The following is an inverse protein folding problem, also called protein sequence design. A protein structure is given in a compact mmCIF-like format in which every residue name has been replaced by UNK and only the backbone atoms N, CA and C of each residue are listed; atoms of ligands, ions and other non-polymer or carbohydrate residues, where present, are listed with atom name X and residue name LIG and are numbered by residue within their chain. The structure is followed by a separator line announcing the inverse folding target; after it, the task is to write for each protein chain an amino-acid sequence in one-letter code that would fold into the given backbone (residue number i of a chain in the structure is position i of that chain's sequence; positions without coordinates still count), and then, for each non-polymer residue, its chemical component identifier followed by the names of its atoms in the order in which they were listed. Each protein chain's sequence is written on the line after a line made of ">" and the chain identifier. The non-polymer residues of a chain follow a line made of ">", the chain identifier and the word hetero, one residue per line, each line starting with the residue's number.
data_IF_695069644511
#
_entry.id   IF_695069644511
#
_cell.length_a   1.000
_cell.length_b   1.000
_cell.length_c   1.000
_cell.angle_alpha   90.00
_cell.angle_beta   90.00
_cell.angle_gamma   90.00
#
_symmetry.space_group_name_H-M   'P 1'
#
loop_
_entity.id
_entity.type
_entity.pdbx_description
1 polymer ?
#
# COMPACT_ATOMS: atom_id res chain seq x y z
N UNK A 1 23.24 -9.56 -22.08
CA UNK A 1 23.33 -8.21 -21.48
C UNK A 1 23.63 -8.20 -19.77
N UNK A 2 24.18 -7.36 -19.26
CA UNK A 2 24.42 -7.20 -17.63
C UNK A 2 22.49 -6.80 -17.61
N UNK A 3 22.23 -7.66 -16.50
CA UNK A 3 20.90 -7.33 -15.96
C UNK A 3 21.62 -6.05 -14.95
N UNK A 4 20.48 -4.74 -15.21
CA UNK A 4 20.15 -4.20 -14.04
C UNK A 4 20.05 -4.34 -12.66
N UNK A 5 20.33 -3.92 -11.61
CA UNK A 5 19.90 -4.27 -9.88
C UNK A 5 18.49 -3.97 -9.90
N UNK A 6 18.57 -2.70 -10.05
CA UNK A 6 17.17 -2.24 -9.55
C UNK A 6 15.93 -2.87 -10.61
N UNK A 7 14.51 -2.43 -10.22
CA UNK A 7 13.63 -2.17 -11.41
C UNK A 7 13.17 -1.11 -12.11
N UNK A 8 13.16 -1.40 -13.30
CA UNK A 8 13.76 0.26 -14.24
C UNK A 8 11.83 -0.07 -14.95
N UNK A 9 11.02 -0.81 -15.20
CA UNK A 9 9.91 -0.86 -15.86
C UNK A 9 8.84 -1.51 -15.63
N UNK A 10 7.50 -1.56 -15.26
CA UNK A 10 6.63 -2.49 -14.86
C UNK A 10 5.71 -2.03 -16.24
N UNK A 11 5.30 -3.60 -16.19
CA UNK A 11 4.19 -3.69 -17.46
C UNK A 11 3.02 -4.95 -16.71
N UNK A 12 2.01 -5.32 -17.20
CA UNK A 12 0.90 -6.23 -17.26
C UNK A 12 0.22 -6.71 -18.54
N UNK A 13 0.04 -8.15 -18.50
CA UNK A 13 -0.05 -8.86 -19.76
C UNK A 13 -1.69 -9.39 -19.30
N UNK A 14 -2.47 -9.17 -20.36
CA UNK A 14 -4.10 -10.06 -19.16
C UNK A 14 -4.16 -10.64 -20.45
N UNK A 15 -3.43 -11.38 -21.77
CA UNK A 15 -3.71 -12.54 -22.93
C UNK A 15 -2.41 -12.67 -23.32
N UNK A 16 -2.47 -14.11 -23.82
CA UNK A 16 -1.11 -14.46 -24.32
C UNK A 16 -0.13 -13.82 -25.33
N UNK A 17 -0.48 -13.23 -25.67
CA UNK A 17 0.06 -12.20 -27.28
C UNK A 17 0.54 -11.31 -26.69
N UNK A 18 0.74 -10.40 -25.06
CA UNK A 18 0.82 -9.60 -24.49
C UNK A 18 2.19 -10.34 -23.67
N UNK A 19 1.75 -11.61 -23.63
CA UNK A 19 3.04 -11.99 -22.32
C UNK A 19 4.22 -12.88 -23.68
N UNK A 20 3.83 -12.76 -24.28
CA UNK A 20 5.05 -13.58 -26.04
C UNK A 20 5.43 -12.58 -26.18
N UNK A 21 5.22 -11.64 -26.38
CA UNK A 21 5.81 -9.50 -26.68
C UNK A 21 6.41 -8.85 -25.86
N UNK A 22 6.01 -9.66 -24.59
CA UNK A 22 6.72 -8.92 -23.27
C UNK A 22 8.01 -9.48 -23.12
N UNK A 23 7.59 -11.26 -23.31
CA UNK A 23 8.85 -12.21 -22.82
C UNK A 23 10.06 -11.66 -24.21
N UNK A 24 9.26 -11.36 -25.07
CA UNK A 24 10.64 -10.63 -26.03
C UNK A 24 11.14 -10.11 -26.48
N UNK A 25 10.47 -8.93 -25.57
CA UNK A 25 11.19 -7.44 -25.01
C UNK A 25 11.97 -7.99 -24.23
N UNK A 26 12.09 -8.93 -23.57
CA UNK A 26 13.50 -8.98 -21.98
C UNK A 26 12.35 -8.74 -20.63
N UNK A 27 11.30 -8.38 -20.63
CA UNK A 27 10.83 -8.44 -19.11
C UNK A 27 10.89 -9.81 -18.68
N UNK A 28 10.44 -9.78 -17.82
CA UNK A 28 10.36 -10.72 -16.71
C UNK A 28 9.28 -11.25 -15.76
N UNK A 29 8.34 -11.94 -15.78
CA UNK A 29 7.08 -12.00 -15.17
C UNK A 29 7.22 -12.20 -13.53
N UNK A 30 6.22 -12.33 -12.64
CA UNK A 30 5.75 -12.86 -11.17
C UNK A 30 4.78 -13.49 -11.76
N UNK A 31 5.53 -15.54 -11.23
CA UNK A 31 4.43 -16.56 -11.84
C UNK A 31 3.26 -16.31 -10.85
N UNK A 32 2.00 -15.30 -10.51
CA UNK A 32 0.98 -15.11 -9.68
C UNK A 32 0.10 -14.81 -10.47
N UNK A 33 -1.38 -15.56 -10.99
CA UNK A 33 -2.15 -14.41 -11.21
C UNK A 33 -2.74 -13.71 -10.85
N UNK A 34 -3.45 -12.72 -11.27
CA UNK A 34 -3.72 -11.09 -9.94
C UNK A 34 -5.14 -11.54 -9.93
N UNK A 35 -5.80 -12.58 -10.97
CA UNK A 35 -7.49 -12.80 -10.87
C UNK A 35 -7.54 -14.21 -9.56
N UNK A 36 -6.33 -14.27 -9.34
CA UNK A 36 -7.11 -15.73 -8.57
C UNK A 36 -7.84 -16.27 -7.60
N UNK A 37 -8.86 -16.89 -7.86
CA UNK A 37 -9.87 -17.30 -7.14
C UNK A 37 -11.20 -16.48 -7.55
N UNK A 38 -11.09 -15.27 -8.42
CA UNK A 38 -12.12 -14.23 -8.87
C UNK A 38 -12.83 -15.47 -10.53
N UNK A 39 -11.64 -16.11 -10.74
CA UNK A 39 -11.77 -16.29 -12.19
C UNK A 39 -11.37 -15.41 -13.32
N UNK A 40 -11.79 -15.37 -14.43
CA UNK A 40 -11.49 -14.85 -16.20
C UNK A 40 -10.28 -14.91 -16.40
N UNK A 41 -9.94 -13.88 -16.79
CA UNK A 41 -8.31 -13.71 -17.75
C UNK A 41 -7.38 -13.99 -16.81
N UNK A 42 -6.08 -14.56 -17.20
CA UNK A 42 -4.99 -14.68 -16.28
C UNK A 42 -4.18 -12.64 -16.67
N UNK A 43 -3.89 -12.50 -15.49
CA UNK A 43 -2.98 -11.42 -15.36
C UNK A 43 -2.15 -11.53 -14.72
N UNK A 44 -0.74 -11.12 -15.48
CA UNK A 44 0.30 -11.15 -14.43
C UNK A 44 0.98 -9.76 -14.98
N UNK A 45 2.01 -9.71 -13.84
CA UNK A 45 2.61 -8.38 -13.62
C UNK A 45 4.23 -8.56 -14.10
N UNK A 46 4.62 -7.90 -14.95
CA UNK A 46 5.93 -8.10 -15.16
C UNK A 46 6.81 -7.36 -14.86
N UNK A 47 8.24 -6.99 -15.19
CA UNK A 47 9.29 -6.15 -14.85
C UNK A 47 10.35 -6.11 -15.77
N UNK A 48 11.11 -5.27 -15.43
CA UNK A 48 12.74 -4.95 -16.36
C UNK A 48 13.92 -4.88 -15.36
N UNK A 49 15.09 -4.77 -15.19
CA UNK A 49 15.68 -4.38 -14.71
C UNK A 49 16.94 -3.78 -15.62
N UNK A 50 17.17 -2.99 -15.73
CA UNK A 50 18.20 -2.31 -17.03
C UNK A 50 19.18 -1.68 -16.56
N UNK A 51 20.34 -1.54 -17.22
CA UNK A 51 21.20 -1.04 -16.55
C UNK A 51 21.56 0.29 -17.15
N UNK A 52 21.62 1.71 -16.22
CA UNK A 52 21.88 2.68 -16.82
C UNK A 52 20.14 3.69 -17.04
N UNK A 53 19.28 2.98 -16.88
CA UNK A 53 18.13 3.42 -16.82
C UNK A 53 17.54 3.96 -15.30
N UNK A 54 16.97 5.08 -14.85
CA UNK A 54 15.89 5.87 -14.23
C UNK A 54 15.58 4.34 -13.01
N UNK A 55 15.71 3.99 -11.71
CA UNK A 55 14.93 2.90 -10.85
C UNK A 55 13.46 3.28 -10.41
N UNK A 56 13.02 2.44 -10.66
CA UNK A 56 11.26 2.75 -9.85
C UNK A 56 11.53 3.24 -8.53
N UNK A 57 10.66 4.22 -7.90
CA UNK A 57 10.87 4.24 -6.66
C UNK A 57 9.43 4.39 -5.73
N UNK A 58 8.71 4.12 -6.31
CA UNK A 58 7.27 3.89 -5.65
C UNK A 58 6.35 3.67 -6.69
N UNK A 59 5.38 3.02 -6.63
CA UNK A 59 4.19 1.86 -6.82
C UNK A 59 2.78 2.23 -6.54
N UNK A 60 1.89 2.65 -6.78
CA UNK A 60 0.59 3.11 -6.70
C UNK A 60 -0.12 2.55 -7.66
N UNK A 61 -1.90 2.44 -7.07
CA UNK A 61 -2.73 1.68 -7.80
C UNK A 61 -4.30 2.86 -7.80
N UNK A 62 -4.64 2.89 -9.14
CA UNK A 62 -5.89 3.67 -8.94
C UNK A 62 -6.97 2.76 -9.04
N UNK A 63 -8.16 2.66 -8.37
CA UNK A 63 -9.85 2.02 -8.80
C UNK A 63 -10.75 3.13 -8.51
N UNK A 64 -10.54 4.38 -8.95
CA UNK A 64 -11.24 5.48 -9.45
C UNK A 64 -10.10 6.60 -10.14
N UNK A 65 -11.67 7.56 -11.06
CA UNK A 65 -10.79 8.71 -11.94
C UNK A 65 -10.31 9.05 -11.15
N UNK A 66 -10.38 9.78 -10.12
CA UNK A 66 -9.90 10.87 -9.26
C UNK A 66 -8.60 10.41 -8.89
N UNK A 67 -8.52 9.17 -8.40
CA UNK A 67 -7.11 8.45 -8.10
C UNK A 67 -6.07 8.74 -9.52
N UNK A 68 -6.73 8.43 -10.84
CA UNK A 68 -6.09 8.64 -11.81
C UNK A 68 -5.32 9.74 -12.03
N UNK A 69 -6.24 10.95 -12.02
CA UNK A 69 -5.94 11.97 -11.91
C UNK A 69 -4.73 12.41 -11.44
N UNK A 70 -5.18 12.40 -9.96
CA UNK A 70 -3.53 12.71 -9.11
C UNK A 70 -2.79 12.05 -9.32
N UNK A 71 -2.67 10.96 -9.84
CA UNK A 71 -1.18 10.04 -10.13
C UNK A 71 -0.64 10.35 -11.73
N UNK A 72 -1.53 10.82 -12.38
CA UNK A 72 -1.16 11.37 -13.55
C UNK A 72 -0.64 12.80 -13.33
N UNK A 73 -1.01 13.99 -12.40
CA UNK A 73 -0.66 14.84 -12.33
C UNK A 73 0.61 15.21 -11.54
N UNK A 74 0.30 13.88 -10.41
CA UNK A 74 2.57 13.98 -9.82
C UNK A 74 3.05 13.74 -10.91
N UNK A 75 2.81 12.93 -12.00
CA UNK A 75 3.73 12.60 -12.80
C UNK A 75 4.28 10.84 -12.89
N UNK A 76 3.52 9.79 -12.14
CA UNK A 76 3.33 8.55 -12.38
C UNK A 76 3.16 8.29 -13.70
N UNK A 77 3.87 7.14 -14.59
CA UNK A 77 3.50 6.15 -15.13
C UNK A 77 2.23 5.78 -14.94
N UNK A 78 1.65 5.49 -15.64
CA UNK A 78 0.64 4.28 -16.23
C UNK A 78 0.71 3.19 -16.77
N UNK A 79 0.59 2.29 -16.21
CA UNK A 79 0.62 1.07 -16.28
C UNK A 79 -1.17 0.61 -17.57
N UNK A 80 -1.01 1.28 -18.25
CA UNK A 80 -2.78 0.94 -19.02
C UNK A 80 -2.82 -0.66 -19.91
N UNK A 81 -3.26 -1.03 -18.71
CA UNK A 81 -4.49 -2.79 -18.58
C UNK A 81 -4.75 -2.51 -16.97
N UNK A 82 -5.89 -2.93 -16.98
CA UNK A 82 -6.84 -3.41 -15.76
C UNK A 82 -6.35 -4.45 -15.50
N UNK A 83 -6.05 -4.81 -13.90
CA UNK A 83 -5.32 -5.81 -13.28
C UNK A 83 -6.45 -7.07 -12.83
N UNK A 84 -7.68 -6.21 -13.11
CA UNK A 84 -9.02 -7.33 -12.84
C UNK A 84 -10.12 -7.51 -14.10
N UNK A 85 -8.74 -7.28 -15.60
CA UNK A 85 -9.17 -7.95 -16.82
C UNK A 85 -9.79 -9.10 -16.86
N UNK A 86 -11.20 -8.92 -17.17
CA UNK A 86 -12.07 -10.28 -17.87
C UNK A 86 -12.90 -10.87 -16.35
N UNK A 87 -12.77 -10.32 -15.13
CA UNK A 87 -13.23 -10.50 -13.94
C UNK A 87 -14.14 -8.99 -13.58
N UNK A 88 -15.53 -9.43 -13.28
CA UNK A 88 -16.49 -9.00 -12.22
C UNK A 88 -15.66 -8.13 -10.99
N UNK A 89 -15.49 -6.61 -10.93
CA UNK A 89 -14.71 -6.12 -9.39
C UNK A 89 -14.69 -4.51 -9.97
N UNK A 90 -13.78 -4.01 -9.40
CA UNK A 90 -13.21 -2.76 -9.50
C UNK A 90 -12.08 -2.32 -10.25
N UNK A 91 -12.43 -1.51 -11.43
CA UNK A 91 -11.17 -1.26 -12.74
C UNK A 91 -9.92 -1.01 -11.88
N UNK A 92 -8.56 -1.68 -11.52
CA UNK A 92 -7.42 -1.30 -11.12
C UNK A 92 -6.21 -1.01 -11.84
N UNK A 93 -5.96 -0.22 -11.69
CA UNK A 93 -4.22 0.63 -12.64
C UNK A 93 -3.07 0.44 -11.78
N UNK A 94 -2.38 0.23 -12.36
CA UNK A 94 -0.44 0.01 -12.03
C UNK A 94 -0.24 1.33 -12.32
N UNK A 95 0.52 2.36 -11.55
CA UNK A 95 1.29 3.70 -11.73
C UNK A 95 2.47 3.15 -10.94
N UNK A 96 3.65 3.67 -11.85
CA UNK A 96 4.91 3.86 -10.84
C UNK A 96 5.54 5.27 -11.11
N UNK A 97 6.25 5.72 -10.21
CA UNK A 97 7.12 6.81 -10.54
C UNK A 97 9.00 6.54 -10.49
N UNK A 98 9.25 7.64 -11.26
CA UNK A 98 11.00 7.70 -10.56
C UNK A 98 11.93 8.92 -9.88
N UNK A 99 11.26 8.47 -8.42
CA UNK A 99 11.33 9.53 -7.72
C UNK A 99 13.08 9.93 -7.68
N UNK A 100 13.36 11.28 -7.07
CA UNK A 100 15.17 11.21 -6.86
C UNK A 100 15.11 12.34 -5.34
N UNK A 101 13.67 12.25 -3.94
CA UNK A 101 14.18 12.77 -2.97
C UNK A 101 14.78 11.97 -1.89
N UNK A 102 15.65 12.15 -0.78
CA UNK A 102 16.64 11.11 0.38
C UNK A 102 14.82 10.20 0.84
N UNK A 103 13.83 10.53 0.40
CA UNK A 103 12.92 9.45 0.22
C UNK A 103 12.39 8.37 -0.22
N UNK A 104 13.04 8.64 -1.45
CA UNK A 104 12.48 7.88 -3.14
C UNK A 104 13.74 6.34 -2.87
N UNK A 105 13.55 5.71 -2.29
CA UNK A 105 14.53 4.55 -2.50
C UNK A 105 14.04 3.44 -3.81
N UNK A 106 15.20 3.09 -4.54
CA UNK A 106 15.26 2.34 -5.80
C UNK A 106 14.41 0.87 -5.01
N UNK A 107 12.86 0.40 -5.64
CA UNK A 107 12.99 -0.81 -5.92
C UNK A 107 14.16 -1.82 -6.25
N UNK A 108 14.59 -2.72 -5.54
CA UNK A 108 15.12 -3.95 -6.06
C UNK A 108 14.46 -5.62 -6.69
N UNK A 109 12.97 -5.68 -6.01
CA UNK A 109 13.04 -6.77 -6.63
C UNK A 109 11.00 -6.25 -6.05
N UNK A 110 10.33 -7.98 -6.53
CA UNK A 110 8.71 -7.64 -6.55
C UNK A 110 7.95 -8.78 -5.69
N UNK A 111 7.34 -9.13 -5.39
CA UNK A 111 6.50 -10.39 -5.01
C UNK A 111 5.42 -10.10 -5.27
N UNK A 112 4.37 -11.51 -5.30
CA UNK A 112 2.91 -11.05 -5.31
C UNK A 112 2.43 -12.33 -4.08
N UNK A 113 1.58 -12.26 -2.98
CA UNK A 113 0.90 -13.10 -2.88
C UNK A 113 -0.24 -13.20 -2.78
N UNK A 114 -1.19 -14.22 -2.64
CA UNK A 114 -2.40 -14.91 -3.37
C UNK A 114 -3.16 -15.58 -1.74
N UNK A 115 -2.31 -15.84 -0.48
CA UNK A 115 -2.73 -16.32 0.74
C UNK A 115 -2.01 -15.67 1.88
N UNK A 116 -2.75 -15.00 2.69
CA UNK A 116 -2.46 -13.96 3.99
C UNK A 116 -1.28 -15.28 4.53
N UNK A 117 -1.48 -16.15 4.56
CA UNK A 117 0.00 -17.34 5.49
C UNK A 117 1.18 -17.28 5.08
N UNK A 118 1.40 -16.18 3.93
CA UNK A 118 2.79 -15.90 2.92
C UNK A 118 2.87 -14.66 3.67
N UNK A 119 2.00 -13.60 3.68
CA UNK A 119 2.70 -12.05 4.19
C UNK A 119 2.97 -11.94 5.29
N UNK A 120 3.32 -12.37 6.46
CA UNK A 120 4.25 -12.01 7.76
C UNK A 120 5.47 -12.51 7.30
N UNK A 121 5.87 -13.87 6.76
CA UNK A 121 7.39 -13.88 6.98
C UNK A 121 8.25 -13.08 5.78
N UNK A 122 7.32 -12.25 4.84
CA UNK A 122 7.71 -11.25 3.77
C UNK A 122 8.13 -9.86 4.61
N UNK A 123 6.94 -9.59 5.28
CA UNK A 123 7.08 -8.46 6.07
C UNK A 123 8.62 -8.72 7.15
N UNK A 124 8.49 -9.65 7.92
CA UNK A 124 9.20 -9.69 8.83
C UNK A 124 11.03 -9.69 8.11
N UNK A 125 11.07 -10.41 6.93
CA UNK A 125 12.47 -10.07 5.87
C UNK A 125 12.29 -8.77 5.45
N UNK A 126 11.55 -7.62 5.56
CA UNK A 126 11.89 -6.46 5.27
C UNK A 126 11.35 -6.17 4.16
N UNK A 127 10.59 -6.88 3.79
CA UNK A 127 9.63 -6.49 2.17
C UNK A 127 8.02 -5.24 2.71
N UNK A 128 7.97 -4.72 1.96
CA UNK A 128 6.94 -3.94 1.87
C UNK A 128 5.69 -4.39 1.22
N UNK A 129 4.08 -4.35 1.91
CA UNK A 129 3.58 -4.84 1.28
C UNK A 129 2.56 -3.40 0.89
N UNK A 130 2.38 -3.24 -1.04
CA UNK A 130 1.44 -1.90 -1.35
C UNK A 130 -0.04 -2.08 -0.77
N UNK A 131 -0.66 -1.01 -0.44
CA UNK A 131 -1.85 -0.73 0.02
C UNK A 131 -3.17 -1.41 -0.43
N UNK A 132 -3.09 -1.81 -1.65
CA UNK A 132 -4.25 -2.03 -2.70
C UNK A 132 -4.09 -3.41 -3.09
N UNK A 133 -5.28 -4.15 -2.37
CA UNK A 133 -5.90 -5.88 -2.85
C UNK A 133 -6.26 -5.67 -4.17
N UNK A 134 -5.48 -6.51 -5.19
CA UNK A 134 -5.13 -6.44 -6.51
C UNK A 134 -6.40 -7.23 -7.42
N UNK A 135 -7.74 -7.78 -6.27
CA UNK A 135 -8.68 -8.63 -6.64
C UNK A 135 -9.39 -7.61 -6.25
N UNK A 136 -9.52 -6.40 -6.01
CA UNK A 136 -10.72 -5.62 -5.31
C UNK A 136 -12.18 -5.73 -6.10
N UNK A 137 -13.45 -6.15 -4.96
CA UNK A 137 -14.33 -5.97 -5.10
C UNK A 137 -14.81 -7.35 -6.38
N UNK A 138 -13.50 -8.18 -6.66
CA UNK A 138 -14.34 -9.22 -8.05
C UNK A 138 -13.98 -10.15 -7.18
N UNK A 139 -13.95 -10.61 -5.91
CA UNK A 139 -14.00 -11.67 -4.96
C UNK A 139 -13.30 -12.73 -5.41
N UNK A 140 -12.79 -13.83 -4.64
CA UNK A 140 -11.60 -14.61 -4.73
C UNK A 140 -10.46 -14.49 -3.83
N UNK A 141 -8.87 -13.75 -4.18
CA UNK A 141 -8.40 -14.52 -3.21
C UNK A 141 -7.67 -12.99 -2.81
N UNK A 142 -7.51 -12.53 -1.51
CA UNK A 142 -6.87 -11.35 -1.66
C UNK A 142 -5.86 -10.83 -2.05
N UNK A 143 -5.24 -10.05 -3.15
CA UNK A 143 -3.66 -10.49 -3.63
C UNK A 143 -3.10 -9.01 -3.44
N UNK A 144 -2.21 -9.25 -3.44
CA UNK A 144 -1.25 -8.27 -3.08
C UNK A 144 0.24 -8.09 -3.65
N UNK A 145 0.97 -6.65 -4.10
CA UNK A 145 2.23 -6.77 -4.41
C UNK A 145 2.91 -6.17 -3.34
N UNK A 146 4.27 -6.80 -3.39
CA UNK A 146 5.30 -6.66 -2.71
C UNK A 146 6.57 -5.70 -2.94
N UNK A 147 6.99 -4.81 -2.28
CA UNK A 147 8.35 -4.52 -2.78
C UNK A 147 9.64 -4.77 -1.96
N UNK A 148 10.39 -4.69 -2.71
CA UNK A 148 11.95 -5.30 -1.92
C UNK A 148 12.93 -3.44 -1.73
N UNK A 149 13.13 -3.28 -1.06
CA UNK A 149 13.75 -1.44 -1.07
C UNK A 149 15.56 -1.82 -1.68
N UNK A 150 16.14 -1.46 -1.84
CA UNK A 150 17.72 -1.68 -2.18
C UNK A 150 18.19 -1.08 -0.64
N UNK A 151 17.66 -0.31 0.11
CA UNK A 151 17.91 0.00 1.62
C UNK A 151 17.18 -0.06 2.34
N UNK A 152 17.24 -0.62 3.93
CA UNK A 152 16.61 -0.40 4.99
C UNK A 152 15.95 0.85 4.96
N UNK A 153 14.41 1.16 5.40
CA UNK A 153 14.10 2.70 5.85
C UNK A 153 12.97 2.43 6.75
N UNK A 154 12.67 3.27 7.18
CA UNK A 154 11.73 3.77 8.54
C UNK A 154 10.59 4.42 8.05
N UNK A 155 9.09 4.08 8.52
CA UNK A 155 8.35 5.21 8.51
C UNK A 155 8.93 6.83 9.69
N UNK A 156 9.22 7.92 8.74
CA UNK A 156 9.39 8.81 9.90
C UNK A 156 8.13 9.64 10.07
N UNK A 157 7.00 10.17 8.86
CA UNK A 157 5.81 10.74 9.15
C UNK A 157 4.70 10.13 8.76
N UNK A 158 3.17 10.02 9.33
CA UNK A 158 2.26 9.94 8.63
C UNK A 158 1.15 10.55 8.51
N UNK A 159 0.14 10.85 7.48
CA UNK A 159 -0.66 11.64 7.93
C UNK A 159 -1.99 11.53 7.06
N UNK A 160 -2.79 12.05 7.36
CA UNK A 160 -4.17 11.61 6.03
C UNK A 160 -4.80 12.53 4.95
N UNK A 161 -5.89 12.21 4.34
CA UNK A 161 -6.51 13.09 3.73
C UNK A 161 -7.71 12.25 3.45
N UNK A 162 -9.10 13.53 3.45
CA UNK A 162 -10.57 12.78 3.09
C UNK A 162 -11.12 13.21 1.79
N UNK A 163 -9.94 13.68 0.72
CA UNK A 163 -10.06 13.73 -0.65
C UNK A 163 -8.73 13.91 -1.15
N UNK A 164 -8.93 14.21 -2.88
CA UNK A 164 -7.74 13.84 -3.68
C UNK A 164 -6.91 15.51 -3.93
N UNK A 165 -8.06 16.09 -2.98
CA UNK A 165 -7.29 17.54 -3.34
C UNK A 165 -5.49 17.97 -3.00
N UNK A 166 -5.07 17.29 -1.97
CA UNK A 166 -4.10 17.35 -1.51
C UNK A 166 -2.91 16.17 -2.30
N UNK A 167 -3.23 14.88 -2.39
CA UNK A 167 -2.20 13.87 -3.01
C UNK A 167 -1.44 14.43 -4.37
N UNK A 168 -1.58 14.98 -5.10
CA UNK A 168 -0.58 15.64 -6.11
C UNK A 168 0.49 16.50 -5.21
N UNK A 169 0.31 17.16 -4.01
CA UNK A 169 1.55 18.39 -3.12
C UNK A 169 1.83 16.88 -2.37
N UNK A 170 1.13 16.38 -1.88
CA UNK A 170 2.04 14.79 -0.90
C UNK A 170 2.47 13.40 -1.48
N UNK A 171 2.84 13.90 -2.70
CA UNK A 171 2.97 12.85 -3.75
C UNK A 171 4.58 13.74 -3.97
N UNK A 172 4.56 14.98 -4.04
CA UNK A 172 5.84 15.86 -4.33
C UNK A 172 6.92 15.96 -3.01
N UNK A 173 6.23 15.79 -1.85
CA UNK A 173 6.24 15.69 -1.08
C UNK A 173 7.40 14.71 -0.16
N UNK A 174 7.19 13.63 -1.29
CA UNK A 174 7.66 11.86 -1.30
C UNK A 174 6.79 11.14 0.12
N UNK A 175 5.79 11.56 -0.16
CA UNK A 175 4.76 10.32 0.60
C UNK A 175 4.27 9.38 -0.05
N UNK A 176 4.22 8.28 0.17
CA UNK A 176 3.25 6.91 -0.45
C UNK A 176 1.85 7.43 0.22
N UNK A 177 0.74 6.93 -0.74
CA UNK A 177 -0.33 6.59 -0.22
C UNK A 177 -0.42 5.26 0.25
N UNK A 178 -1.17 4.90 1.16
CA UNK A 178 -1.68 3.32 1.35
C UNK A 178 -3.04 3.38 0.76
N UNK A 179 -2.89 2.80 -0.92
CA UNK A 179 -4.15 2.77 -1.59
C UNK A 179 -5.16 1.92 -1.13
N UNK A 180 -5.54 1.91 -0.02
CA UNK A 180 -6.48 1.13 1.08
C UNK A 180 -7.58 2.48 1.84
N UNK A 181 -9.10 2.37 1.04
CA UNK A 181 -9.88 3.19 1.75
C UNK A 181 -9.94 2.92 3.10
N UNK A 182 -9.54 4.00 3.88
CA UNK A 182 -10.34 3.37 5.56
C UNK A 182 -11.85 3.73 5.73
N UNK A 183 -12.62 4.26 4.75
CA UNK A 183 -14.11 3.85 4.36
C UNK A 183 -15.02 3.00 3.95
N UNK A 184 -13.93 1.85 2.99
CA UNK A 184 -14.22 1.06 2.24
C UNK A 184 -15.98 0.17 2.75
N UNK A 185 -16.58 0.62 1.72
CA UNK A 185 -17.60 0.23 2.07
C UNK A 185 -18.79 0.98 2.76
N UNK A 186 -18.34 1.63 3.65
CA UNK A 186 -18.75 2.14 4.25
C UNK A 186 -19.62 3.81 3.81
N UNK A 187 -19.56 4.02 2.60
CA UNK A 187 -20.01 5.06 2.10
C UNK A 187 -18.87 6.47 2.92
N UNK A 188 -19.22 7.72 2.21
CA UNK A 188 -18.72 8.96 2.78
C UNK A 188 -17.87 9.12 1.86
N UNK A 189 -16.51 9.92 2.81
CA UNK A 189 -15.51 10.42 1.91
C UNK A 189 -14.33 8.98 1.62
N UNK A 190 -13.79 9.03 0.48
CA UNK A 190 -12.80 8.15 0.38
C UNK A 190 -11.52 8.95 0.97
N UNK A 191 -11.16 8.33 2.30
CA UNK A 191 -10.24 8.33 3.43
C UNK A 191 -9.15 7.66 3.22
N UNK A 192 -7.46 8.17 2.95
CA UNK A 192 -6.24 7.54 2.79
C UNK A 192 -5.39 8.05 4.34
N UNK A 193 -4.71 6.64 4.33
CA UNK A 193 -3.52 7.71 5.22
C UNK A 193 -2.57 7.40 4.19
N UNK A 194 -1.21 8.17 4.84
CA UNK A 194 -0.20 8.06 3.64
C UNK A 194 1.29 8.17 5.08
N UNK A 195 2.04 8.04 4.54
CA UNK A 195 3.36 7.83 5.02
C UNK A 195 4.29 8.80 4.28
N UNK A 196 5.42 8.42 5.15
CA UNK A 196 7.19 8.77 4.31
C UNK A 196 8.42 8.19 5.05
N UNK A 197 9.17 7.58 4.26
CA UNK A 197 10.14 7.29 4.78
C UNK A 197 11.71 7.64 4.88
N UNK A 198 11.89 7.23 5.58
CA UNK A 198 13.50 7.56 5.79
C UNK A 198 14.94 6.18 6.05
N UNK A 199 16.31 6.92 5.30
CA UNK A 199 17.15 5.78 5.88
C UNK A 199 17.95 6.30 7.34
N UNK A 200 17.56 7.47 7.46
CA UNK A 200 17.67 7.94 9.07
C UNK A 200 16.41 7.57 9.80
N UNK A 201 17.51 6.34 10.89
CA UNK A 201 16.85 5.97 11.72
C UNK A 201 16.72 6.77 13.04
N UNK A 202 17.27 7.57 13.27
CA UNK A 202 16.67 8.59 14.33
C UNK A 202 15.11 9.71 13.87
N UNK A 203 14.89 9.68 12.51
CA UNK A 203 13.81 10.32 11.95
C UNK A 203 12.50 9.49 12.43
N UNK A 204 12.72 8.20 12.65
CA UNK A 204 11.89 7.24 12.57
C UNK A 204 10.65 7.22 13.59
N UNK A 205 9.00 6.88 13.48
CA UNK A 205 8.37 6.38 14.38
C UNK A 205 8.37 5.14 14.69
N UNK A 206 8.01 4.80 16.27
CA UNK A 206 8.42 3.75 16.85
C UNK A 206 7.21 3.13 17.20
N UNK A 207 5.36 3.87 17.34
CA UNK A 207 4.64 3.04 17.43
C UNK A 207 3.89 4.21 16.81
N UNK A 208 2.49 3.32 16.26
CA UNK A 208 0.94 3.56 15.80
C UNK A 208 0.33 3.13 16.58
N UNK A 209 -1.04 3.61 17.00
CA UNK A 209 -2.38 3.31 17.47
C UNK A 209 -3.72 4.22 16.91
N UNK A 210 -4.97 3.40 17.14
CA UNK A 210 -6.07 4.26 16.39
C UNK A 210 -7.06 4.92 18.23
N UNK A 211 -7.49 5.70 17.93
CA UNK A 211 -9.12 5.44 18.87
C UNK A 211 -10.24 6.08 18.22
N UNK A 212 -11.23 5.07 18.75
CA UNK A 212 -12.76 5.49 18.28
C UNK A 212 -13.36 6.11 19.28
N UNK A 213 -12.92 6.44 20.56
CA UNK A 213 -13.48 7.02 21.83
C UNK A 213 -13.01 8.41 22.39
N UNK A 214 -13.67 8.84 22.77
CA UNK A 214 -13.00 10.18 23.03
C UNK A 214 -11.94 9.98 24.71
N UNK A 215 -12.84 8.79 24.95
CA UNK A 215 -11.36 7.99 26.62
C UNK A 215 -10.32 7.62 26.09
N UNK A 216 -10.41 7.21 25.01
CA UNK A 216 -8.90 6.63 24.33
C UNK A 216 -8.19 7.64 23.96
N UNK A 217 -8.60 8.61 23.14
CA UNK A 217 -7.65 9.56 22.98
C UNK A 217 -7.56 10.52 24.06
N UNK A 218 -7.99 10.58 25.08
CA UNK A 218 -7.15 11.11 26.47
C UNK A 218 -6.19 9.99 26.87
N UNK A 219 -6.46 8.82 26.90
CA UNK A 219 -5.40 7.82 27.71
C UNK A 219 -4.44 8.07 26.60
N UNK A 220 -4.17 7.93 25.21
CA UNK A 220 -2.96 7.92 24.36
C UNK A 220 -2.05 9.36 24.56
N UNK A 221 -3.17 10.57 24.66
CA UNK A 221 -2.85 11.83 24.88
C UNK A 221 -2.06 11.98 26.13
N UNK A 222 -2.05 11.24 26.95
CA UNK A 222 -1.62 10.76 28.26
C UNK A 222 -0.37 10.36 28.31
N UNK A 223 -0.47 8.91 27.17
CA UNK A 223 1.14 7.86 26.96
C UNK A 223 1.67 8.52 25.92
N UNK A 224 1.43 10.13 25.28
CA UNK A 224 2.54 10.78 24.90
C UNK A 224 2.41 10.65 23.19
N UNK A 225 1.45 9.92 22.67
CA UNK A 225 1.06 10.02 21.42
C UNK A 225 0.69 11.22 20.41
N UNK A 226 0.98 11.11 19.58
CA UNK A 226 0.52 12.23 18.47
C UNK A 226 -0.78 12.05 17.72
N UNK A 227 -1.65 12.97 17.60
CA UNK A 227 -3.34 12.52 16.84
C UNK A 227 -2.96 13.18 15.45
N UNK A 228 -3.06 12.03 14.71
CA UNK A 228 -3.45 12.88 13.50
C UNK A 228 -5.06 13.74 13.23
N UNK A 229 -5.51 14.76 13.25
CA UNK A 229 -6.10 16.23 12.31
C UNK A 229 -7.69 15.44 12.18
N UNK A 230 -6.98 14.54 10.77
CA UNK A 230 -8.27 13.92 10.23
C UNK A 230 -8.91 12.26 10.66
N UNK A 231 -10.27 12.39 11.00
CA UNK A 231 -11.06 11.68 11.20
C UNK A 231 -11.26 10.29 10.14
N UNK A 232 -10.44 9.04 10.30
CA UNK A 232 -10.30 8.21 8.87
C UNK A 232 -11.88 7.79 9.00
N UNK A 233 -13.10 8.21 9.52
CA UNK A 233 -14.04 7.53 9.02
C UNK A 233 -15.04 8.73 8.96
N UNK A 234 -14.50 9.97 8.03
CA UNK A 234 -14.90 11.30 7.81
C UNK A 234 -16.05 10.48 6.26
N UNK A 235 -17.44 11.44 6.70
CA UNK A 235 -18.46 11.16 5.75
C UNK A 235 -19.16 10.24 5.91
N UNK A 236 -18.97 9.41 6.74
CA UNK A 236 -20.10 8.18 7.44
C UNK A 236 -20.62 8.37 8.11
N UNK A 237 -21.47 7.43 8.18
CA UNK A 237 -22.48 7.53 9.72
C UNK A 237 -21.95 7.02 11.20
N UNK A 238 -20.67 6.24 11.01
CA UNK A 238 -20.08 5.81 12.15
C UNK A 238 -19.19 6.93 13.38
N UNK A 239 -18.44 6.38 14.17
CA UNK A 239 -18.37 6.91 14.93
C UNK A 239 -16.85 7.26 14.43
N UNK A 240 -16.41 8.64 15.01
CA UNK A 240 -14.87 9.15 15.04
C UNK A 240 -13.63 8.67 15.17
N UNK A 241 -12.96 7.86 14.24
CA UNK A 241 -12.15 7.48 14.06
C UNK A 241 -10.74 8.48 13.90
N UNK A 242 -9.77 7.94 14.81
CA UNK A 242 -8.30 8.56 14.82
C UNK A 242 -7.07 7.70 14.71
N UNK A 243 -5.78 8.21 13.84
CA UNK A 243 -4.53 7.33 13.95
C UNK A 243 -4.28 8.30 14.99
N UNK A 244 -2.98 7.65 15.11
CA UNK A 244 -2.26 8.05 16.54
C UNK A 244 -0.65 7.86 15.97
N UNK A 245 0.40 8.83 16.22
CA UNK A 245 1.99 8.13 16.33
C UNK A 245 2.70 8.75 17.30
N UNK A 246 3.91 8.00 17.53
CA UNK A 246 4.63 8.23 18.69
C UNK A 246 6.34 8.02 18.03
N UNK A 247 7.28 8.77 18.55
CA UNK A 247 8.36 8.61 18.42
C UNK A 247 9.53 8.54 19.51
N UNK A 248 9.50 7.94 20.42
CA UNK A 248 10.57 7.32 21.25
C UNK A 248 11.38 6.74 21.37
N UNK A 249 12.61 6.68 21.75
CA UNK A 249 13.83 5.77 21.42
C UNK A 249 14.37 5.40 20.19
N UNK A 250 15.38 4.90 20.46
CA UNK A 250 15.96 4.10 18.95
C UNK A 250 15.70 2.19 18.65
N UNK A 251 15.15 1.95 19.09
CA UNK A 251 14.91 -0.04 19.54
C UNK A 251 13.77 -0.27 18.69
N UNK A 252 12.58 0.40 18.53
CA UNK A 252 11.50 0.30 18.24
C UNK A 252 10.74 0.95 16.58
N UNK A 253 11.82 1.05 15.55
CA UNK A 253 11.34 1.52 14.42
C UNK A 253 10.38 1.33 13.61
N UNK A 254 9.32 1.38 13.38
CA UNK A 254 8.42 1.11 12.15
C UNK A 254 9.30 0.91 11.11
N UNK A 255 9.19 0.60 10.35
CA UNK A 255 9.64 -0.11 8.99
C UNK A 255 8.42 -0.12 7.74
N UNK A 256 7.17 -0.53 8.31
CA UNK A 256 6.25 -0.60 7.21
C UNK A 256 4.62 -0.21 8.15
N UNK A 257 3.85 0.32 7.59
CA UNK A 257 2.60 0.36 7.79
C UNK A 257 1.45 -0.36 6.71
N UNK A 258 0.31 -1.06 7.68
CA UNK A 258 -0.38 -2.08 6.41
C UNK A 258 -1.97 -1.33 7.38
N UNK A 259 -2.82 -1.76 6.47
CA UNK A 259 -4.60 -1.78 6.31
C UNK A 259 -4.70 -3.07 6.30
N UNK A 260 -5.39 -4.15 7.15
CA UNK A 260 -5.51 -5.37 7.03
C UNK A 260 -7.56 -5.61 6.79
N UNK A 261 -7.86 -5.92 5.60
CA UNK A 261 -9.22 -6.00 5.43
C UNK A 261 -9.70 -7.70 5.43
N UNK A 262 -8.28 -8.51 5.01
CA UNK A 262 -8.51 -9.87 5.16
C UNK A 262 -8.50 -10.52 6.72
N UNK A 263 -9.66 -11.24 6.98
CA UNK A 263 -9.71 -11.71 8.24
C UNK A 263 -8.69 -12.94 8.30
N UNK A 264 -8.22 -13.48 7.48
CA UNK A 264 -7.47 -14.42 7.44
C UNK A 264 -5.84 -14.23 8.12
N UNK A 265 -6.09 -13.03 7.29
CA UNK A 265 -4.24 -11.85 7.75
C UNK A 265 -4.35 -11.64 8.98
N UNK A 266 -5.79 -10.94 9.79
CA UNK A 266 -5.28 -10.63 10.81
C UNK A 266 -4.54 -11.77 11.91
N UNK A 267 -5.71 -12.81 11.73
CA UNK A 267 -4.94 -13.77 12.51
C UNK A 267 -2.99 -14.10 12.38
N UNK A 268 -2.96 -14.29 11.39
CA UNK A 268 -1.33 -14.55 10.93
C UNK A 268 -0.56 -13.78 10.93
N UNK A 269 -0.86 -12.57 11.46
CA UNK A 269 -0.27 -11.25 11.73
C UNK A 269 -0.18 -11.31 13.04
N UNK A 270 -1.12 -11.20 13.71
CA UNK A 270 -1.24 -11.77 15.27
C UNK A 270 -0.02 -12.65 15.44
N UNK A 271 -0.38 -14.24 14.80
CA UNK A 271 0.82 -15.06 15.41
C UNK A 271 2.07 -15.47 15.34
N UNK A 272 2.16 -14.55 14.24
CA UNK A 272 3.47 -13.72 14.13
C UNK A 272 4.32 -12.45 14.59
N UNK A 273 3.70 -12.27 15.91
CA UNK A 273 4.30 -11.14 16.77
C UNK A 273 4.10 -9.99 15.98
N UNK A 274 3.56 -9.75 15.06
CA UNK A 274 3.57 -8.53 14.41
C UNK A 274 2.76 -7.63 15.38
N UNK A 275 2.75 -6.14 15.26
CA UNK A 275 1.65 -5.00 15.99
C UNK A 275 0.40 -4.60 15.20
N UNK A 276 -0.32 -5.46 16.15
CA UNK A 276 -1.23 -5.22 15.14
C UNK A 276 -2.24 -4.34 16.47
N UNK A 277 -3.08 -3.46 15.68
CA UNK A 277 -4.00 -2.22 16.46
C UNK A 277 -5.51 -3.05 16.08
N UNK A 278 -6.25 -3.48 17.74
CA UNK A 278 -7.36 -4.27 17.06
C UNK A 278 -8.61 -2.94 17.59
N UNK A 279 -8.32 -2.22 16.32
CA UNK A 279 -9.66 -0.91 16.45
C UNK A 279 -10.07 -0.81 14.91
N UNK A 280 -11.16 -1.44 14.90
CA UNK A 280 -12.06 -1.56 13.56
C UNK A 280 -11.70 0.15 13.02
N UNK A 281 -11.15 0.22 11.75
CA UNK A 281 -11.00 1.99 11.19
C UNK A 281 -12.79 2.47 10.81
N UNK A 282 -13.35 1.14 10.61
CA UNK A 282 -14.69 1.25 10.28
C UNK A 282 -16.13 1.74 11.46
N UNK A 283 -15.59 1.36 12.71
CA UNK A 283 -15.84 1.33 13.70
C UNK A 283 -17.41 2.30 14.03
N UNK A 284 -18.65 1.72 14.30
CA UNK A 284 -19.74 2.47 14.01
C UNK A 284 -20.60 2.38 12.60
N UNK A 285 -20.04 1.85 12.00
CA UNK A 285 -20.92 1.54 10.61
C UNK A 285 -20.82 0.16 10.01
N UNK A 286 -21.26 0.33 8.29
CA UNK A 286 -21.38 -1.11 7.59
C UNK A 286 -20.35 -1.24 6.76
N UNK A 287 -19.51 -0.62 6.51
CA UNK A 287 -18.30 -0.82 6.07
C UNK A 287 -17.31 -1.99 6.39
N UNK A 288 -16.56 -2.48 5.65
CA UNK A 288 -15.28 -3.49 5.84
C UNK A 288 -14.66 -3.23 7.07
N UNK A 289 -14.31 -4.35 7.48
CA UNK A 289 -13.75 -4.37 9.14
C UNK A 289 -11.84 -4.24 8.58
N UNK A 290 -12.02 -2.84 8.75
CA UNK A 290 -10.35 -2.91 8.44
C UNK A 290 -9.26 -2.79 10.25
N UNK A 291 -8.38 -3.15 9.74
CA UNK A 291 -7.30 -2.88 11.30
C UNK A 291 -6.33 -2.55 10.73
N UNK A 292 -5.14 -1.62 11.43
CA UNK A 292 -3.53 -1.30 11.14
C UNK A 292 -2.63 -1.99 12.17
N UNK A 293 -2.17 -2.69 10.83
CA UNK A 293 -0.77 -3.48 11.44
C UNK A 293 0.78 -2.82 11.21
N UNK A 294 1.40 -2.90 11.73
CA UNK A 294 2.81 -1.95 11.75
C UNK A 294 3.66 -3.19 12.11
N UNK A 295 5.09 -2.88 11.10
CA UNK A 295 6.35 -3.68 11.90
C UNK A 295 7.50 -2.89 11.62
#
# INVERSE_FOLDING_TARGET
>A
MANGQYITKLHVSTTKDEEEILGAQGYQFINVNLNQGAGGNQVLLWYKKECGNRSVTRIQFSFSNSMKSGLADAGYELVNRDLNAGVCGDHIFLWYFYGSTEFDIPVVNLQVTADAEEEPALLQDGWERLGCDLNRNAGGNFIYLWVKREKLSYICEITASVDFVSDKHLFELGYTRVDEDTNRGAGGNYVFLWYRRTTDKSKALTALNISTSLQEEAKLQAEGFKKLSVNLNKGTSGKDVYAWHKKEGCESQIQAMLLLINSKAWNEYQKAGINFVEKNLNDGNNGWIIYLAYK
#
